data_IF_449556493497
#
_entry.id   IF_449556493497
#
_cell.length_a   1.000
_cell.length_b   1.000
_cell.length_c   1.000
_cell.angle_alpha   90.00
_cell.angle_beta   90.00
_cell.angle_gamma   90.00
#
_symmetry.space_group_name_H-M   'P 1'
#
loop_
_entity.id
_entity.type
_entity.pdbx_description
1 polymer ?
#
# COMPACT_ATOMS: atom_id res chain seq x y z
N UNK A 1 -20.72 -17.97 31.42
CA UNK A 1 -20.84 -17.47 30.41
C UNK A 1 -21.12 -16.20 30.26
N UNK A 2 -19.70 -15.00 29.83
CA UNK A 2 -19.24 -13.74 28.88
C UNK A 2 -20.09 -13.65 28.05
N UNK A 3 -21.01 -13.15 27.56
CA UNK A 3 -21.20 -12.67 26.11
C UNK A 3 -20.37 -12.26 25.39
N UNK A 4 -19.96 -12.56 24.81
CA UNK A 4 -19.18 -12.32 23.14
C UNK A 4 -19.66 -10.93 22.88
N UNK A 5 -19.13 -9.83 23.21
CA UNK A 5 -19.12 -9.04 23.00
C UNK A 5 -19.64 -8.40 21.16
N UNK A 6 -21.35 -7.73 21.28
CA UNK A 6 -22.07 -8.18 20.05
C UNK A 6 -21.12 -7.04 19.37
N UNK A 7 -20.20 -7.65 18.09
CA UNK A 7 -20.02 -6.91 16.89
C UNK A 7 -20.66 -7.01 15.32
N UNK A 8 -22.27 -7.05 15.74
CA UNK A 8 -23.20 -7.33 15.37
C UNK A 8 -23.19 -6.26 14.24
N UNK A 9 -22.85 -6.41 12.64
CA UNK A 9 -22.69 -6.00 11.53
C UNK A 9 -21.11 -5.22 11.10
N UNK A 10 -20.22 -5.69 11.85
CA UNK A 10 -18.29 -5.43 11.17
C UNK A 10 -18.21 -7.06 10.97
N UNK A 11 -17.96 -6.72 9.55
CA UNK A 11 -17.17 -7.75 8.53
C UNK A 11 -16.27 -8.83 9.92
N UNK A 12 -16.14 -10.47 9.03
CA UNK A 12 -14.87 -10.95 9.60
C UNK A 12 -13.42 -10.41 8.81
N UNK A 13 -12.53 -10.25 9.55
CA UNK A 13 -10.79 -10.20 8.58
C UNK A 13 -10.75 -10.77 7.55
N UNK A 14 -10.02 -10.16 6.73
CA UNK A 14 -9.46 -11.01 5.42
C UNK A 14 -10.57 -11.70 4.82
N UNK A 15 -12.22 -10.68 4.95
CA UNK A 15 -13.35 -11.53 4.09
C UNK A 15 -13.08 -11.08 2.62
N UNK A 16 -13.66 -12.15 1.28
CA UNK A 16 -14.21 -11.68 0.26
C UNK A 16 -15.38 -11.05 -0.11
N UNK A 17 -15.82 -10.91 0.75
CA UNK A 17 -16.65 -9.93 0.47
C UNK A 17 -16.69 -8.08 1.25
N UNK A 18 -16.85 -7.82 1.24
CA UNK A 18 -16.62 -5.91 1.57
C UNK A 18 -18.05 -5.10 1.58
N UNK A 19 -18.15 -3.84 2.52
CA UNK A 19 -19.13 -3.52 2.07
C UNK A 19 -19.50 -2.52 0.30
N UNK A 20 -18.55 -2.63 0.09
CA UNK A 20 -18.06 -1.83 -1.77
C UNK A 20 -17.52 -3.01 -2.97
N UNK A 21 -17.22 -4.29 -2.59
CA UNK A 21 -16.44 -4.61 -3.50
C UNK A 21 -16.65 -5.88 -2.53
N UNK A 22 -16.35 -7.18 -3.58
CA UNK A 22 -15.84 -8.67 -3.81
C UNK A 22 -14.73 -8.82 -4.08
N UNK A 23 -14.19 -9.43 -3.59
CA UNK A 23 -12.55 -9.25 -3.61
C UNK A 23 -12.87 -11.30 -4.18
N UNK A 24 -12.25 -11.24 -5.39
CA UNK A 24 -12.10 -12.31 -5.99
C UNK A 24 -10.95 -13.59 -5.40
N UNK A 25 -9.14 -12.66 -4.95
CA UNK A 25 -8.03 -13.05 -4.51
C UNK A 25 -6.99 -11.71 -4.15
N UNK A 26 -6.41 -12.22 -3.34
CA UNK A 26 -5.35 -11.15 -3.50
C UNK A 26 -3.71 -12.04 -2.94
N UNK A 27 -2.92 -11.47 -2.78
CA UNK A 27 -1.83 -11.79 -2.36
C UNK A 27 -1.02 -13.09 -3.10
N UNK A 28 -1.28 -12.65 -4.76
CA UNK A 28 -0.77 -13.75 -5.72
C UNK A 28 0.75 -13.92 -6.14
N UNK A 29 1.43 -15.07 -5.66
CA UNK A 29 2.95 -15.30 -5.83
C UNK A 29 2.92 -15.90 -7.35
N UNK A 30 3.63 -15.42 -8.20
CA UNK A 30 4.19 -16.19 -9.43
C UNK A 30 5.71 -16.27 -9.15
N UNK A 31 5.95 -17.40 -9.58
CA UNK A 31 7.38 -17.92 -9.42
C UNK A 31 7.97 -18.02 -10.78
N UNK A 32 9.22 -18.23 -11.43
CA UNK A 32 10.17 -18.63 -12.28
C UNK A 32 11.19 -19.55 -11.87
N UNK A 33 12.14 -19.36 -12.87
CA UNK A 33 13.80 -20.27 -12.56
C UNK A 33 14.31 -18.85 -11.54
N UNK A 34 14.22 -17.59 -12.55
CA UNK A 34 15.04 -16.17 -11.30
C UNK A 34 14.27 -15.84 -10.12
N UNK A 35 13.55 -16.33 -9.74
CA UNK A 35 12.57 -16.20 -8.65
C UNK A 35 11.03 -15.64 -8.49
N UNK A 36 10.48 -14.77 -7.74
CA UNK A 36 9.61 -13.72 -8.15
C UNK A 36 9.20 -12.80 -9.47
N UNK A 37 8.24 -13.27 -9.96
CA UNK A 37 7.78 -12.66 -11.17
C UNK A 37 8.03 -10.98 -10.97
N UNK A 38 7.44 -11.03 -9.81
CA UNK A 38 7.07 -9.47 -9.18
C UNK A 38 7.98 -8.60 -8.96
N UNK A 39 8.98 -8.85 -8.80
CA UNK A 39 10.37 -9.06 -8.42
C UNK A 39 11.05 -7.69 -9.15
N UNK A 40 10.75 -8.46 -10.71
CA UNK A 40 11.30 -7.59 -12.30
C UNK A 40 11.16 -6.35 -12.09
N UNK A 41 9.02 -5.69 -11.62
CA UNK A 41 9.13 -4.71 -11.50
C UNK A 41 8.84 -3.72 -10.19
N UNK A 42 9.83 -3.80 -9.38
CA UNK A 42 10.27 -3.53 -8.55
C UNK A 42 10.97 -2.03 -8.30
N UNK A 43 11.13 -1.30 -7.20
CA UNK A 43 12.22 -0.33 -6.90
C UNK A 43 13.49 -0.73 -7.24
N UNK A 44 13.47 -1.98 -6.61
CA UNK A 44 15.57 -2.58 -7.05
C UNK A 44 15.41 -3.16 -8.17
N UNK A 45 14.67 -3.76 -8.99
CA UNK A 45 14.83 -3.83 -11.01
C UNK A 45 15.09 -2.42 -11.18
N UNK A 46 14.14 -1.59 -10.96
CA UNK A 46 14.75 0.02 -11.62
C UNK A 46 15.80 0.21 -11.53
N UNK A 47 16.39 0.22 -10.32
CA UNK A 47 17.98 1.01 -10.20
C UNK A 47 18.80 -0.33 -10.68
N UNK A 48 18.61 -1.75 -10.53
CA UNK A 48 20.10 -2.71 -11.41
C UNK A 48 19.67 -2.26 -13.06
N UNK A 49 18.34 -2.13 -13.42
CA UNK A 49 18.40 -1.46 -14.82
C UNK A 49 19.23 -0.20 -15.37
N UNK A 50 18.47 0.28 -13.98
CA UNK A 50 19.97 2.11 -14.46
C UNK A 50 21.19 1.71 -14.35
N UNK A 51 21.36 0.93 -13.12
CA UNK A 51 23.04 0.53 -13.45
C UNK A 51 23.73 -0.06 -14.65
N UNK A 52 22.51 -1.13 -14.97
CA UNK A 52 22.76 -1.75 -16.68
C UNK A 52 23.32 -0.80 -17.66
N UNK A 53 22.45 0.31 -17.73
CA UNK A 53 22.75 0.92 -18.83
C UNK A 53 23.90 2.02 -18.52
N UNK A 54 24.70 2.49 -16.97
CA UNK A 54 25.40 3.08 -16.65
C UNK A 54 26.67 2.66 -16.67
N UNK A 55 26.54 0.96 -16.22
CA UNK A 55 27.98 0.10 -16.42
C UNK A 55 28.86 0.28 -17.31
N UNK A 56 28.35 0.24 -18.74
CA UNK A 56 29.44 0.34 -19.79
C UNK A 56 30.00 1.87 -19.99
N UNK A 57 28.89 2.96 -20.13
CA UNK A 57 29.34 4.29 -19.70
C UNK A 57 29.96 4.72 -18.94
N UNK A 58 30.40 4.10 -17.32
CA UNK A 58 31.17 4.50 -16.39
C UNK A 58 32.61 3.12 -16.88
N UNK A 59 32.63 2.30 -17.72
CA UNK A 59 33.96 1.47 -18.03
C UNK A 59 34.61 2.69 -19.60
N UNK A 60 33.98 3.31 -20.42
CA UNK A 60 34.44 4.24 -21.32
C UNK A 60 34.79 5.64 -20.42
N UNK A 61 34.12 6.07 -19.23
CA UNK A 61 34.92 7.78 -18.51
C UNK A 61 33.53 8.30 -18.69
N UNK A 62 32.70 7.55 -19.50
CA UNK A 62 31.51 8.86 -19.66
C UNK A 62 30.25 8.71 -19.28
N UNK A 63 30.22 8.72 -17.91
CA UNK A 63 29.01 7.78 -17.33
C UNK A 63 28.52 9.83 -16.54
N UNK A 64 27.46 10.07 -16.93
CA UNK A 64 26.95 11.43 -17.13
C UNK A 64 26.86 11.48 -15.29
N UNK A 65 26.41 10.46 -15.00
CA UNK A 65 26.11 10.29 -13.18
C UNK A 65 27.60 10.37 -11.76
N UNK A 66 28.33 9.96 -12.52
CA UNK A 66 30.01 10.08 -11.99
C UNK A 66 29.57 8.96 -11.02
N UNK A 67 30.48 8.85 -9.98
CA UNK A 67 30.89 8.22 -8.93
C UNK A 67 29.55 7.41 -8.33
N UNK A 68 28.27 8.25 -8.41
CA UNK A 68 27.34 8.04 -7.23
C UNK A 68 26.56 6.72 -7.56
N UNK A 69 26.38 5.79 -6.73
CA UNK A 69 25.62 4.64 -6.82
C UNK A 69 24.40 4.97 -7.93
N UNK A 70 23.53 3.90 -8.70
CA UNK A 70 22.35 3.87 -8.68
C UNK A 70 21.55 4.14 -7.82
N UNK A 71 21.70 3.28 -7.06
CA UNK A 71 20.51 3.41 -5.53
C UNK A 71 20.49 4.49 -4.47
N UNK A 72 21.68 5.21 -4.61
CA UNK A 72 21.87 6.94 -4.11
C UNK A 72 20.84 7.95 -5.35
N UNK A 73 20.53 7.69 -6.42
CA UNK A 73 20.02 8.48 -7.11
C UNK A 73 18.43 8.51 -6.65
N UNK A 74 17.97 9.38 -6.20
CA UNK A 74 16.80 10.21 -6.04
C UNK A 74 15.90 9.98 -7.06
N UNK A 75 14.66 9.87 -7.00
CA UNK A 75 14.06 9.77 -8.15
C UNK A 75 13.19 11.38 -8.66
N UNK A 76 13.36 12.32 -7.55
CA UNK A 76 13.14 13.70 -7.67
C UNK A 76 14.55 14.22 -8.54
N UNK A 77 15.83 13.72 -8.27
CA UNK A 77 16.89 14.08 -9.29
C UNK A 77 16.34 13.04 -10.49
N UNK A 78 16.63 12.16 -10.50
CA UNK A 78 15.56 11.06 -12.05
C UNK A 78 14.86 12.34 -12.83
N UNK A 79 13.88 12.64 -12.54
CA UNK A 79 12.94 13.33 -12.64
C UNK A 79 13.43 14.83 -13.18
N UNK A 80 14.54 15.52 -12.58
CA UNK A 80 15.04 16.42 -12.98
C UNK A 80 15.69 16.81 -14.40
N UNK A 81 16.52 15.20 -13.90
CA UNK A 81 17.54 15.29 -15.24
C UNK A 81 16.75 14.93 -16.62
N UNK A 82 15.75 13.79 -16.29
CA UNK A 82 14.68 13.82 -17.32
C UNK A 82 14.66 15.27 -18.17
N UNK A 83 13.98 15.95 -17.65
CA UNK A 83 14.20 17.70 -18.06
C UNK A 83 14.34 18.37 -17.79
N UNK A 84 15.91 17.52 -17.73
CA UNK A 84 17.57 18.45 -18.01
C UNK A 84 17.71 19.01 -19.28
N UNK A 85 19.02 19.80 -19.36
CA UNK A 85 19.88 20.40 -20.47
C UNK A 85 20.48 19.16 -20.39
N UNK A 86 20.73 18.45 -19.59
CA UNK A 86 22.03 17.64 -20.09
C UNK A 86 21.47 16.14 -20.43
N UNK A 87 21.66 15.95 -21.81
CA UNK A 87 20.97 15.18 -22.81
C UNK A 87 21.60 13.64 -22.72
N UNK A 88 22.69 13.82 -22.49
CA UNK A 88 23.20 12.21 -22.09
C UNK A 88 22.42 11.61 -21.15
N UNK A 89 22.31 12.11 -20.08
CA UNK A 89 22.17 12.16 -18.40
C UNK A 89 20.54 11.59 -18.81
N UNK A 90 19.34 12.40 -19.37
CA UNK A 90 18.80 11.94 -19.79
C UNK A 90 18.27 10.61 -20.54
N UNK A 91 19.19 10.97 -22.03
CA UNK A 91 18.94 9.63 -22.49
C UNK A 91 19.42 8.53 -22.07
N UNK A 92 19.71 8.49 -20.99
CA UNK A 92 20.05 6.95 -19.72
C UNK A 92 19.09 6.72 -19.28
N UNK A 93 18.35 7.71 -18.58
CA UNK A 93 17.16 7.77 -17.69
C UNK A 93 16.25 6.92 -18.66
N UNK A 94 15.82 7.42 -19.89
CA UNK A 94 15.15 7.53 -20.60
C UNK A 94 15.12 5.97 -20.96
N UNK A 95 16.49 5.28 -21.46
CA UNK A 95 16.77 3.74 -21.71
C UNK A 95 16.11 3.05 -20.55
N UNK A 96 16.15 3.61 -19.76
CA UNK A 96 16.13 2.90 -18.27
C UNK A 96 14.52 2.64 -17.78
N UNK A 97 14.05 3.85 -18.35
CA UNK A 97 12.61 3.80 -17.93
C UNK A 97 11.93 2.86 -19.23
N UNK A 98 12.11 3.22 -20.64
CA UNK A 98 11.57 1.87 -21.76
C UNK A 98 11.88 0.79 -20.81
N UNK A 99 12.99 0.37 -20.56
CA UNK A 99 13.73 -1.37 -20.33
C UNK A 99 12.32 -1.76 -19.16
N UNK A 100 12.33 -0.81 -17.89
CA UNK A 100 11.40 -1.48 -17.42
C UNK A 100 10.07 -1.44 -17.58
N UNK A 101 9.50 -0.26 -18.46
CA UNK A 101 8.34 -0.44 -18.75
C UNK A 101 8.02 -1.50 -19.61
N UNK A 102 9.04 -1.96 -20.21
CA UNK A 102 9.02 -3.77 -21.01
C UNK A 102 8.37 -4.56 -19.63
N UNK A 103 9.61 -4.59 -18.86
CA UNK A 103 9.59 -5.60 -17.88
C UNK A 103 7.88 -5.44 -16.99
N UNK A 104 8.05 -4.30 -16.76
CA UNK A 104 6.12 -4.39 -16.09
C UNK A 104 5.13 -4.53 -16.93
N UNK A 105 4.75 -4.17 -18.17
CA UNK A 105 4.10 -4.99 -19.15
C UNK A 105 4.47 -6.72 -19.42
N UNK A 106 5.89 -7.18 -19.06
CA UNK A 106 5.96 -8.66 -19.31
C UNK A 106 5.91 -9.33 -18.08
N UNK A 107 5.42 -8.67 -16.87
CA UNK A 107 4.99 -9.45 -15.41
C UNK A 107 3.65 -9.16 -15.60
N UNK A 108 2.94 -8.16 -16.18
CA UNK A 108 1.49 -7.92 -16.09
C UNK A 108 0.99 -8.58 -16.63
N UNK A 109 1.49 -9.38 -18.20
CA UNK A 109 0.97 -10.43 -19.05
C UNK A 109 1.06 -11.63 -18.18
N UNK A 110 2.19 -11.83 -17.45
CA UNK A 110 2.25 -13.26 -16.58
C UNK A 110 1.13 -13.42 -15.75
N UNK A 111 0.68 -12.26 -15.03
CA UNK A 111 -0.25 -12.59 -13.58
C UNK A 111 -2.02 -12.42 -14.76
N UNK A 112 -2.37 -12.20 -15.80
CA UNK A 112 -2.78 -11.56 -16.68
C UNK A 112 -3.78 -13.38 -17.35
N UNK A 113 -2.28 -14.00 -17.08
CA UNK A 113 -2.75 -15.38 -17.87
C UNK A 113 -3.05 -16.23 -17.04
N UNK A 114 -3.47 -15.55 -15.34
CA UNK A 114 -3.76 -16.67 -14.59
C UNK A 114 -4.91 -16.50 -14.33
N UNK A 115 -5.75 -17.69 -13.61
CA UNK A 115 -7.00 -18.02 -13.23
C UNK A 115 -7.86 -16.49 -12.68
N UNK A 116 -7.25 -16.00 -11.82
CA UNK A 116 -7.25 -15.20 -10.81
C UNK A 116 -7.41 -13.80 -11.72
N UNK A 117 -6.79 -13.88 -12.25
CA UNK A 117 -6.20 -11.86 -13.46
C UNK A 117 -7.09 -12.30 -14.31
N UNK A 118 -7.98 -13.57 -14.87
CA UNK A 118 -8.90 -13.51 -15.82
C UNK A 118 -9.96 -12.75 -16.17
N UNK A 119 -9.53 -11.36 -17.51
CA UNK A 119 -10.81 -10.82 -17.53
C UNK A 119 -10.62 -9.04 -17.10
N UNK A 120 -9.39 -9.70 -16.21
CA UNK A 120 -8.84 -7.86 -15.86
C UNK A 120 -9.17 -7.09 -16.89
N UNK A 121 -9.80 -5.82 -16.71
CA UNK A 121 -9.88 -4.62 -17.41
C UNK A 121 -9.08 -3.29 -16.90
N UNK A 122 -8.75 -3.11 -15.64
CA UNK A 122 -8.55 -2.15 -15.28
C UNK A 122 -6.76 -2.89 -14.13
N UNK A 123 -5.87 -1.82 -13.86
CA UNK A 123 -4.87 -2.40 -12.91
C UNK A 123 -4.21 -1.11 -12.43
N UNK A 124 -4.28 -1.12 -11.17
CA UNK A 124 -3.73 0.30 -10.77
C UNK A 124 -2.43 -0.39 -9.76
N UNK A 125 -1.66 0.68 -10.31
CA UNK A 125 -0.37 0.10 -9.67
C UNK A 125 0.20 1.19 -9.13
N UNK A 126 0.66 0.65 -7.88
CA UNK A 126 0.65 1.31 -6.70
C UNK A 126 2.54 1.25 -6.27
N UNK A 127 2.49 1.91 -5.07
CA UNK A 127 4.21 2.01 -4.47
C UNK A 127 4.82 3.27 -4.80
N UNK A 128 5.16 3.67 -4.57
CA UNK A 128 6.69 4.92 -4.51
C UNK A 128 7.36 5.39 -5.42
N UNK A 129 7.28 4.52 -6.50
CA UNK A 129 8.02 5.09 -8.23
C UNK A 129 6.78 5.75 -8.72
N UNK A 130 5.29 5.41 -8.41
CA UNK A 130 4.42 6.40 -9.01
C UNK A 130 4.55 8.04 -8.79
N UNK A 131 5.52 8.01 -7.71
CA UNK A 131 5.11 9.86 -7.19
C UNK A 131 6.25 10.28 -7.74
N UNK A 132 6.83 9.78 -9.12
CA UNK A 132 7.77 10.39 -9.82
C UNK A 132 7.22 10.35 -11.55
N UNK A 133 7.95 11.45 -12.08
CA UNK A 133 7.43 11.56 -13.25
C UNK A 133 7.72 10.44 -14.37
N UNK A 134 9.15 9.56 -14.06
CA UNK A 134 9.66 8.87 -14.26
C UNK A 134 8.99 7.61 -14.02
N UNK A 135 8.53 7.35 -13.40
CA UNK A 135 7.25 5.82 -12.86
C UNK A 135 6.20 6.36 -13.89
N UNK A 136 5.89 7.65 -13.82
CA UNK A 136 3.95 7.82 -14.35
C UNK A 136 4.79 7.48 -15.97
N UNK A 137 5.82 7.88 -16.86
CA UNK A 137 6.04 7.86 -17.86
C UNK A 137 6.02 6.62 -17.65
N UNK A 138 6.75 5.62 -17.01
CA UNK A 138 6.82 3.58 -17.21
C UNK A 138 5.48 3.08 -17.06
N UNK A 139 4.78 3.35 -16.33
CA UNK A 139 3.36 3.05 -16.37
C UNK A 139 2.40 3.43 -17.48
N UNK A 140 2.64 4.44 -18.21
CA UNK A 140 1.63 4.73 -19.53
C UNK A 140 2.38 4.03 -20.44
N UNK A 141 3.68 3.88 -20.12
CA UNK A 141 4.44 3.01 -21.49
C UNK A 141 4.16 1.75 -21.81
N UNK A 142 3.98 1.25 -20.22
CA UNK A 142 3.91 -0.39 -20.21
C UNK A 142 2.68 -0.27 -20.81
N UNK A 143 1.52 0.24 -20.07
CA UNK A 143 -0.08 -0.29 -20.87
C UNK A 143 -0.13 0.34 -22.42
N UNK A 144 0.88 1.08 -22.96
CA UNK A 144 0.98 1.34 -24.34
C UNK A 144 1.42 -0.14 -25.15
N UNK A 145 2.38 -0.57 -24.72
CA UNK A 145 3.12 -2.03 -24.97
C UNK A 145 1.95 -2.64 -24.74
N UNK A 146 1.49 -3.67 -23.94
CA UNK A 146 0.19 -4.34 -23.61
C UNK A 146 -0.53 -4.09 -24.30
N UNK A 147 -1.18 -2.96 -24.90
CA UNK A 147 -2.26 -2.70 -26.19
C UNK A 147 -1.71 -3.17 -27.19
N UNK A 148 -0.64 -2.70 -27.75
CA UNK A 148 0.23 -2.96 -28.73
C UNK A 148 0.02 -4.56 -29.15
N UNK A 149 0.06 -5.39 -28.24
CA UNK A 149 0.38 -6.60 -28.07
C UNK A 149 -1.48 -7.59 -27.95
N UNK A 150 -2.33 -6.46 -28.00
CA UNK A 150 -3.42 -7.39 -27.75
C UNK A 150 -4.20 -7.69 -26.79
N UNK A 151 -3.60 -7.00 -25.61
CA UNK A 151 -4.25 -6.69 -24.20
C UNK A 151 -5.23 -5.80 -23.84
N UNK A 152 -6.05 -5.79 -23.16
CA UNK A 152 -7.36 -5.02 -23.37
C UNK A 152 -7.36 -4.59 -22.12
N UNK A 153 -6.12 -4.25 -21.13
CA UNK A 153 -6.31 -4.11 -19.85
C UNK A 153 -5.39 -2.65 -19.94
N UNK A 154 -6.19 -1.60 -18.96
CA UNK A 154 -5.53 -0.01 -18.94
C UNK A 154 -4.92 0.08 -17.18
N UNK A 155 -3.79 0.48 -17.58
CA UNK A 155 -2.79 0.48 -16.68
C UNK A 155 -3.00 2.45 -15.56
N UNK A 156 -3.29 2.57 -14.78
CA UNK A 156 -3.02 3.96 -13.97
C UNK A 156 -1.91 3.66 -12.75
N UNK A 157 -1.66 4.95 -12.73
CA UNK A 157 -0.97 5.03 -11.26
C UNK A 157 -2.05 4.98 -10.29
N UNK A 158 -2.07 4.90 -8.88
CA UNK A 158 -2.47 4.90 -7.45
C UNK A 158 -3.23 6.78 -8.00
N UNK A 159 -4.00 7.01 -7.01
CA UNK A 159 -4.72 8.89 -6.99
C UNK A 159 -3.60 8.89 -6.38
N UNK A 160 -4.56 9.07 -4.64
CA UNK A 160 -4.28 9.05 -3.25
C UNK A 160 -2.61 9.03 -3.39
N UNK A 161 -1.73 9.48 -2.31
CA UNK A 161 -0.49 9.39 -2.06
C UNK A 161 -0.33 8.13 -1.74
N UNK A 162 0.63 7.57 -1.91
CA UNK A 162 0.52 5.82 -1.85
C UNK A 162 0.97 5.92 0.21
N UNK A 163 1.70 6.80 0.66
CA UNK A 163 1.53 7.21 2.19
C UNK A 163 0.08 7.14 2.58
N UNK A 164 -0.86 7.55 1.97
CA UNK A 164 -2.43 7.77 2.40
C UNK A 164 -3.13 6.29 1.93
N UNK A 165 -3.23 6.06 0.53
CA UNK A 165 -3.77 5.06 0.54
C UNK A 165 -4.31 4.07 0.83
N UNK A 166 -3.59 3.25 2.03
CA UNK A 166 -3.81 2.17 3.03
C UNK A 166 -4.46 2.76 3.64
N UNK A 167 -4.44 4.23 4.21
CA UNK A 167 -5.77 4.69 5.16
C UNK A 167 -6.64 5.08 5.19
N UNK A 168 -6.77 5.71 3.66
CA UNK A 168 -8.22 5.91 3.01
C UNK A 168 -8.40 4.97 2.98
N UNK A 169 -8.26 3.97 2.08
CA UNK A 169 -8.94 2.55 1.86
C UNK A 169 -9.41 1.74 2.94
N UNK A 170 -8.77 2.11 4.60
CA UNK A 170 -9.68 1.67 5.64
C UNK A 170 -11.30 2.23 5.67
N UNK A 171 -11.27 3.45 5.04
CA UNK A 171 -12.98 3.70 4.98
C UNK A 171 -14.07 2.52 4.58
N UNK A 172 -13.44 1.85 3.66
CA UNK A 172 -13.74 0.87 2.78
C UNK A 172 -14.08 -0.60 3.35
N UNK A 173 -13.15 -0.41 4.60
CA UNK A 173 -13.61 -1.55 5.53
C UNK A 173 -14.86 -1.42 6.56
N UNK A 174 -14.84 -0.22 7.03
CA UNK A 174 -15.70 0.80 7.50
C UNK A 174 -17.40 0.18 7.18
N UNK A 175 -18.29 -0.32 8.02
CA UNK A 175 -19.92 -0.60 7.70
C UNK A 175 -20.29 0.88 7.73
N UNK A 176 -21.14 1.15 6.67
CA UNK A 176 -21.45 2.33 6.05
C UNK A 176 -22.12 3.56 7.35
N UNK A 177 -22.97 2.25 8.04
CA UNK A 177 -23.73 3.03 9.44
C UNK A 177 -23.21 3.88 10.32
N UNK A 178 -21.60 3.70 10.30
CA UNK A 178 -20.19 4.10 11.37
C UNK A 178 -20.63 5.89 10.83
N UNK A 179 -20.76 5.82 9.76
CA UNK A 179 -20.55 7.82 9.24
C UNK A 179 -21.78 8.24 9.67
N UNK A 180 -22.93 7.56 10.02
CA UNK A 180 -24.38 8.46 10.53
C UNK A 180 -23.90 9.29 11.72
N UNK A 181 -23.37 8.57 12.61
CA UNK A 181 -22.96 9.51 14.00
C UNK A 181 -21.56 9.64 13.93
N UNK A 182 -20.98 9.37 13.52
CA UNK A 182 -18.86 10.01 12.89
C UNK A 182 -18.98 10.60 12.02
N UNK A 183 -17.51 11.24 12.45
CA UNK A 183 -16.78 12.24 10.68
C UNK A 183 -15.77 11.26 10.79
N UNK A 184 -14.97 10.68 11.40
CA UNK A 184 -13.70 10.11 11.38
C UNK A 184 -13.11 8.60 11.80
N UNK A 185 -12.43 8.29 11.20
CA UNK A 185 -12.12 6.52 12.05
C UNK A 185 -10.83 6.57 12.05
N UNK A 186 -10.45 5.89 13.11
CA UNK A 186 -8.75 5.35 12.75
C UNK A 186 -8.68 4.38 11.84
N UNK A 187 -6.76 4.29 10.96
CA UNK A 187 -5.97 3.88 10.25
C UNK A 187 -4.98 3.40 10.25
N UNK A 188 -4.98 1.85 9.98
CA UNK A 188 -3.42 1.42 10.23
C UNK A 188 -2.79 0.91 8.89
N UNK A 189 -1.59 1.94 8.47
CA UNK A 189 -1.31 0.76 7.49
C UNK A 189 0.14 0.28 7.88
N UNK A 190 0.55 -0.95 7.92
CA UNK A 190 1.54 -1.77 7.78
C UNK A 190 2.22 -1.86 6.89
N UNK A 191 3.14 -1.63 6.46
CA UNK A 191 4.35 -2.17 5.17
C UNK A 191 5.48 -2.86 6.03
N UNK A 192 6.16 -3.58 5.06
CA UNK A 192 7.38 -4.31 5.59
C UNK A 192 8.99 -2.96 5.82
N UNK A 193 8.46 -1.54 6.02
CA UNK A 193 10.01 -0.97 6.11
C UNK A 193 8.96 0.14 7.29
N UNK A 194 7.57 0.59 7.36
CA UNK A 194 6.93 1.63 7.73
C UNK A 194 5.64 1.06 8.11
N UNK A 195 5.55 1.72 9.45
CA UNK A 195 4.03 1.81 10.26
C UNK A 195 3.94 3.07 10.09
N UNK A 196 2.02 3.49 9.50
CA UNK A 196 1.63 4.47 9.71
C UNK A 196 -0.10 4.31 10.28
N UNK A 197 0.03 5.34 11.22
CA UNK A 197 -1.51 5.52 11.32
C UNK A 197 -1.83 6.69 11.10
N UNK A 198 -3.17 7.20 11.37
CA UNK A 198 -3.89 8.04 11.12
C UNK A 198 -5.43 8.49 11.54
N UNK A 199 -5.70 9.68 11.33
CA UNK A 199 -7.07 9.78 11.77
C UNK A 199 -7.72 10.44 9.78
N UNK A 200 -8.94 9.20 9.61
CA UNK A 200 -9.11 9.56 8.43
C UNK A 200 -10.68 10.33 8.49
N UNK A 201 -11.15 11.49 7.50
CA UNK A 201 -12.10 11.32 7.55
C UNK A 201 -12.92 11.14 6.29
N UNK A 202 -14.46 10.65 6.11
CA UNK A 202 -14.80 10.14 4.83
C UNK A 202 -15.22 11.40 3.93
N UNK A 203 -15.83 12.81 4.85
CA UNK A 203 -16.35 14.00 4.18
C UNK A 203 -17.13 13.33 3.08
N UNK A 204 -18.17 12.58 3.39
CA UNK A 204 -19.74 12.35 2.48
C UNK A 204 -20.34 13.74 2.64
N UNK A 205 -20.11 14.54 3.28
CA UNK A 205 -20.69 16.06 2.68
C UNK A 205 -20.25 16.69 1.93
N UNK A 206 -19.19 16.23 1.12
CA UNK A 206 -18.69 16.40 0.07
C UNK A 206 -18.65 15.50 -1.41
N UNK A 207 -18.62 13.97 -1.07
CA UNK A 207 -19.25 13.30 -1.81
C UNK A 207 -19.23 12.09 -1.25
N UNK A 208 -20.51 11.59 -1.45
CA UNK A 208 -20.65 10.44 -0.87
C UNK A 208 -20.59 9.16 -1.20
N UNK A 209 -19.15 8.69 -2.58
CA UNK A 209 -18.75 8.39 -2.45
C UNK A 209 -17.05 7.99 -1.77
N UNK A 210 -16.65 8.73 -1.44
CA UNK A 210 -15.56 8.96 -0.34
C UNK A 210 -14.53 9.31 -1.38
N UNK A 211 -14.80 10.01 -2.40
CA UNK A 211 -13.88 10.40 -4.12
C UNK A 211 -13.13 11.81 -2.52
N UNK A 212 -13.52 12.09 -2.03
CA UNK A 212 -13.50 13.27 -1.06
C UNK A 212 -12.23 13.14 0.49
N UNK A 213 -12.69 12.14 0.68
CA UNK A 213 -11.49 11.32 1.62
C UNK A 213 -10.49 12.09 1.97
N UNK A 214 -9.92 12.22 2.79
CA UNK A 214 -8.97 12.68 3.52
C UNK A 214 -8.46 12.19 4.32
N UNK A 215 -6.64 12.24 4.94
CA UNK A 215 -6.14 11.79 6.29
C UNK A 215 -6.30 13.29 7.02
N UNK A 216 -6.55 13.25 7.55
CA UNK A 216 -6.37 14.59 8.63
C UNK A 216 -5.22 15.00 9.16
N UNK A 217 -4.51 13.81 9.93
CA UNK A 217 -3.58 13.53 10.59
C UNK A 217 -3.25 11.98 10.72
N UNK A 218 -1.67 12.26 10.44
CA UNK A 218 -1.07 10.73 10.31
C UNK A 218 0.42 10.80 11.45
N UNK A 219 0.73 9.62 11.85
CA UNK A 219 2.33 9.28 12.16
C UNK A 219 2.91 8.09 11.39
N UNK A 220 3.80 8.73 11.28
CA UNK A 220 4.82 7.46 10.45
C UNK A 220 5.93 6.91 11.08
N UNK A 221 6.30 5.64 11.44
CA UNK A 221 7.26 4.84 12.34
C UNK A 221 7.54 3.94 11.56
N UNK A 222 9.12 4.01 11.08
CA UNK A 222 9.93 3.59 10.12
C UNK A 222 10.63 2.38 10.74
N UNK A 223 9.99 1.63 11.01
CA UNK A 223 10.59 0.14 12.27
C UNK A 223 11.47 -0.25 11.75
N UNK A 224 12.03 -0.10 10.32
CA UNK A 224 12.94 -1.01 9.79
C UNK A 224 14.35 -0.34 10.45
N UNK A 225 14.46 0.80 10.75
CA UNK A 225 15.32 1.36 10.91
C UNK A 225 15.63 0.94 12.88
N UNK A 226 14.80 0.61 13.50
CA UNK A 226 14.70 0.25 14.78
C UNK A 226 14.87 -0.85 15.10
N UNK A 227 14.69 -1.82 14.17
CA UNK A 227 14.65 -3.13 14.55
C UNK A 227 13.61 -3.80 15.67
N UNK A 228 12.62 -3.60 15.81
CA UNK A 228 11.93 -3.96 17.10
C UNK A 228 11.67 -5.49 17.28
N UNK A 229 11.39 -5.64 18.45
CA UNK A 229 10.89 -6.94 18.23
C UNK A 229 9.22 -6.66 17.95
N UNK A 230 8.46 -7.51 18.19
CA UNK A 230 6.88 -8.28 17.96
C UNK A 230 5.84 -7.14 18.84
N UNK A 231 6.23 -7.46 19.92
CA UNK A 231 5.55 -6.58 21.27
C UNK A 231 5.90 -5.36 21.44
N UNK A 232 7.38 -4.98 20.99
CA UNK A 232 7.90 -3.43 20.93
C UNK A 232 6.99 -3.26 19.29
N UNK A 233 6.96 -3.40 18.80
CA UNK A 233 5.66 -2.90 17.50
C UNK A 233 4.54 -2.54 17.75
N UNK A 234 4.20 -3.87 18.46
CA UNK A 234 2.73 -3.68 18.36
C UNK A 234 2.17 -2.19 19.72
N UNK A 235 3.42 -2.32 20.73
CA UNK A 235 3.26 -1.10 21.48
C UNK A 235 3.25 -0.22 21.40
N UNK A 236 4.48 0.33 20.07
CA UNK A 236 4.62 1.60 19.59
C UNK A 236 3.47 1.51 18.95
N UNK A 237 2.87 0.73 18.04
CA UNK A 237 1.30 1.08 17.13
C UNK A 237 0.34 1.73 18.50
N UNK A 238 0.33 1.13 18.74
CA UNK A 238 -1.22 0.82 20.58
C UNK A 238 -0.60 2.36 20.81
N UNK A 239 0.69 3.10 21.08
CA UNK A 239 0.88 4.39 21.43
C UNK A 239 0.57 5.09 20.71
N UNK A 240 0.87 5.32 19.36
CA UNK A 240 0.53 6.42 18.13
C UNK A 240 -0.67 6.03 18.43
N UNK A 241 -1.39 5.67 18.38
CA UNK A 241 -2.89 5.00 18.28
C UNK A 241 -3.33 6.01 19.10
N UNK A 242 -3.35 5.96 20.20
CA UNK A 242 -3.93 6.73 21.40
C UNK A 242 -3.30 8.22 21.96
N UNK A 243 -2.42 8.45 20.80
CA UNK A 243 -1.89 10.29 20.18
C UNK A 243 -2.54 10.32 20.04
N UNK A 244 -3.18 9.74 18.86
CA UNK A 244 -4.24 10.52 17.51
C UNK A 244 -5.38 10.64 18.07
N UNK A 245 -5.92 9.70 18.84
CA UNK A 245 -7.32 9.97 19.96
C UNK A 245 -7.32 10.77 20.31
N UNK A 246 -6.34 11.21 21.32
CA UNK A 246 -6.75 12.49 21.97
C UNK A 246 -6.75 13.80 21.06
N UNK A 247 -5.75 13.72 20.01
CA UNK A 247 -5.59 14.83 19.70
C UNK A 247 -7.09 15.05 18.86
N UNK A 248 -7.68 13.93 17.77
CA UNK A 248 -8.51 14.04 17.21
C UNK A 248 -9.97 14.65 18.65
N UNK A 249 -9.85 14.13 19.27
CA UNK A 249 -10.88 14.31 20.66
C UNK A 249 -10.87 16.07 20.77
N UNK A 250 -9.55 16.46 21.01
CA UNK A 250 -9.14 17.90 21.46
C UNK A 250 -9.70 18.60 19.93
N UNK A 251 -9.62 18.72 18.79
CA UNK A 251 -10.09 18.93 18.02
C UNK A 251 -11.34 19.11 17.67
N UNK A 252 -12.49 18.56 18.67
CA UNK A 252 -13.64 18.39 18.68
C UNK A 252 -14.75 17.12 17.51
N UNK A 253 -13.95 16.12 16.82
CA UNK A 253 -13.73 15.00 16.25
C UNK A 253 -14.89 14.05 16.65
N UNK A 254 -15.62 13.29 15.65
CA UNK A 254 -16.96 12.66 16.71
C UNK A 254 -16.14 11.26 16.08
N UNK A 255 -14.72 11.16 16.17
CA UNK A 255 -14.24 9.45 15.89
C UNK A 255 -14.95 8.29 16.66
N UNK A 256 -15.04 7.53 15.40
CA UNK A 256 -15.57 6.08 15.31
C UNK A 256 -15.16 5.30 16.62
N UNK A 257 -15.28 3.91 17.31
CA UNK A 257 -15.09 3.68 17.75
C UNK A 257 -14.55 1.94 17.00
N UNK A 258 -13.58 2.36 15.44
CA UNK A 258 -13.32 1.56 14.72
C UNK A 258 -12.17 1.64 14.20
N UNK A 259 -11.48 1.04 14.20
CA UNK A 259 -10.00 0.75 13.81
C UNK A 259 -9.52 -0.18 12.84
N UNK A 260 -9.48 0.55 11.37
CA UNK A 260 -9.16 -0.05 9.68
C UNK A 260 -7.62 -0.34 10.24
N UNK A 261 -7.53 -2.06 9.70
CA UNK A 261 -6.38 -2.08 9.08
C UNK A 261 -5.62 -2.87 8.37
N UNK A 262 -4.77 -2.23 7.22
CA UNK A 262 -3.98 -2.32 6.51
C UNK A 262 -2.80 -3.34 7.11
N UNK A 263 -2.93 -4.65 6.70
CA UNK A 263 -1.22 -5.82 7.18
C UNK A 263 -0.99 -6.40 6.19
N UNK A 264 0.73 -6.66 5.53
CA UNK A 264 0.58 -7.59 4.85
C UNK A 264 0.00 -9.15 5.00
N UNK A 265 0.23 -10.04 4.15
CA UNK A 265 -0.16 -11.24 3.95
C UNK A 265 -1.43 -11.93 3.77
N UNK A 266 -1.39 -12.74 3.98
CA UNK A 266 -3.19 -13.45 4.16
C UNK A 266 -3.14 -14.31 5.47
N UNK A 267 -4.89 -12.71 5.28
CA UNK A 267 -5.30 -12.25 6.70
C UNK A 267 -6.48 -13.99 6.97
N UNK A 268 -6.50 -14.23 8.03
CA UNK A 268 -7.63 -15.37 8.35
C UNK A 268 -9.00 -14.30 8.85
N UNK A 269 -9.83 -15.11 8.95
CA UNK A 269 -11.28 -14.75 9.44
C UNK A 269 -11.70 -14.57 11.04
N UNK A 270 -10.60 -14.58 12.02
CA UNK A 270 -10.06 -14.18 12.97
C UNK A 270 -9.15 -13.43 13.44
N UNK A 271 -8.41 -13.19 12.45
CA UNK A 271 -7.41 -12.14 12.23
C UNK A 271 -6.02 -12.20 12.40
N UNK A 272 -5.68 -13.67 12.41
CA UNK A 272 -4.51 -13.99 12.41
C UNK A 272 -3.50 -13.68 10.59
N UNK A 273 -2.88 -14.36 10.81
CA UNK A 273 -1.64 -13.89 9.21
C UNK A 273 -1.50 -15.27 9.38
N UNK A 274 -1.95 -16.10 8.07
CA UNK A 274 -1.49 -17.31 7.42
C UNK A 274 0.27 -17.26 7.17
N UNK A 275 0.07 -16.52 6.27
CA UNK A 275 1.47 -16.06 6.14
C UNK A 275 1.61 -14.68 5.18
N UNK A 276 2.59 -14.41 4.29
CA UNK A 276 3.24 -13.25 3.82
C UNK A 276 3.38 -12.06 5.05
N UNK A 277 4.14 -12.46 5.93
CA UNK A 277 4.25 -11.15 6.95
C UNK A 277 5.75 -11.37 7.55
N UNK A 278 6.49 -12.23 6.79
CA UNK A 278 8.44 -12.58 7.02
C UNK A 278 8.88 -11.01 7.10
N UNK A 279 8.43 -9.86 6.29
CA UNK A 279 9.19 -8.75 6.63
C UNK A 279 8.87 -7.77 7.55
N UNK A 280 8.09 -8.23 8.90
CA UNK A 280 7.31 -7.75 9.71
C UNK A 280 8.44 -7.84 10.97
N UNK A 281 8.90 -6.72 11.73
CA UNK A 281 9.75 -7.21 12.52
C UNK A 281 9.41 -8.41 13.77
N UNK A 282 9.69 -9.53 13.92
CA UNK A 282 9.37 -10.55 14.51
C UNK A 282 8.28 -11.48 13.79
N UNK A 283 7.89 -12.54 14.37
CA UNK A 283 7.08 -13.44 13.70
C UNK A 283 5.82 -13.28 14.22
N UNK A 284 4.90 -12.62 12.95
CA UNK A 284 3.72 -12.27 12.86
C UNK A 284 2.68 -12.96 12.45
N UNK A 285 3.18 -14.28 11.94
CA UNK A 285 2.21 -15.83 11.34
C UNK A 285 2.43 -16.88 12.68
N UNK A 286 2.36 -16.39 13.81
CA UNK A 286 2.34 -17.15 14.64
C UNK A 286 0.66 -17.52 15.41
N UNK A 287 0.55 -18.90 15.56
CA UNK A 287 -0.81 -19.33 15.77
C UNK A 287 -0.81 -18.82 17.60
N UNK A 288 -0.30 -17.75 17.93
CA UNK A 288 -0.45 -17.61 19.33
C UNK A 288 -0.32 -16.03 19.32
N UNK A 289 -0.46 -15.32 18.13
CA UNK A 289 -0.89 -13.96 18.08
C UNK A 289 -1.68 -13.13 17.29
N UNK A 290 -2.29 -12.67 17.58
CA UNK A 290 -3.46 -11.90 16.74
C UNK A 290 -3.16 -10.33 16.84
N UNK A 291 -2.95 -9.40 15.80
CA UNK A 291 -2.95 -8.32 16.33
C UNK A 291 -4.24 -7.10 16.32
N UNK A 292 -5.41 -7.56 15.74
CA UNK A 292 -6.31 -7.18 16.58
C UNK A 292 -6.83 -7.37 17.80
N UNK A 293 -6.65 -8.09 18.18
CA UNK A 293 -6.96 -8.82 19.91
C UNK A 293 -5.63 -7.71 20.87
N UNK A 294 -4.64 -8.08 19.77
CA UNK A 294 -3.56 -7.20 20.88
C UNK A 294 -4.11 -5.74 20.60
N UNK A 295 -4.59 -4.85 19.96
CA UNK A 295 -4.43 -3.80 19.90
C UNK A 295 -5.95 -3.08 20.63
N UNK A 296 -7.22 -4.45 20.70
CA UNK A 296 -8.44 -4.55 21.70
C UNK A 296 -7.69 -3.83 23.13
N UNK A 297 -6.68 -5.10 23.40
CA UNK A 297 -6.22 -5.00 24.72
C UNK A 297 -5.88 -3.86 25.06
N UNK A 298 -5.01 -3.03 24.25
CA UNK A 298 -4.36 -2.14 24.42
C UNK A 298 -5.74 -0.69 24.43
N UNK A 299 -6.37 -0.95 23.34
CA UNK A 299 -7.54 0.15 23.27
C UNK A 299 -8.70 -0.44 23.57
N UNK A 300 -9.22 -0.66 24.34
CA UNK A 300 -10.70 -1.23 24.44
C UNK A 300 -11.79 -0.64 24.15
N UNK A 301 -11.40 1.07 24.13
CA UNK A 301 -12.84 1.55 23.96
C UNK A 301 -12.08 2.72 23.02
N UNK A 302 -12.96 3.58 22.35
CA UNK A 302 -12.72 4.75 21.62
C UNK A 302 -13.89 5.60 22.42
N UNK A 303 -13.79 6.96 22.61
CA UNK A 303 -15.04 7.74 23.58
C UNK A 303 -15.30 6.61 24.55
N UNK A 304 -16.90 6.45 24.46
CA UNK A 304 -18.23 5.44 25.13
C UNK A 304 -18.50 4.21 24.78
N UNK A 305 -17.56 3.66 23.44
CA UNK A 305 -18.04 2.50 22.90
C UNK A 305 -17.05 1.66 23.13
N UNK A 306 -16.95 0.10 22.69
CA UNK A 306 -16.11 -0.69 22.60
C UNK A 306 -15.78 -0.83 21.45
N UNK A 307 -14.11 -0.72 21.21
CA UNK A 307 -13.16 -0.35 20.38
C UNK A 307 -13.58 -1.59 18.93
N UNK A 308 -13.59 -1.80 17.83
CA UNK A 308 -14.28 -2.36 16.50
C UNK A 308 -12.73 -2.59 15.75
N UNK A 309 -12.09 -3.56 15.38
CA UNK A 309 -11.41 -3.73 14.51
C UNK A 309 -11.25 -4.51 13.81
N UNK A 310 -10.98 -4.01 11.48
CA UNK A 310 -11.31 -4.96 10.64
C UNK A 310 -9.79 -4.73 10.64
N UNK A 311 -9.20 -5.96 9.91
CA UNK A 311 -8.24 -5.91 9.34
C UNK A 311 -7.88 -6.71 7.74
N UNK A 312 -7.63 -6.41 6.99
CA UNK A 312 -7.44 -7.11 5.27
C UNK A 312 -5.98 -7.02 4.84
N UNK A 313 -5.37 -7.34 4.08
CA UNK A 313 -4.46 -7.32 3.18
C UNK A 313 -3.96 -5.99 2.47
N UNK A 314 -2.62 -5.61 2.73
CA UNK A 314 -2.37 -4.25 2.44
C UNK A 314 -2.59 -3.81 0.79
N UNK A 315 -2.18 -4.53 -0.03
CA UNK A 315 -2.56 -4.57 -1.22
C UNK A 315 -4.16 -4.74 -1.65
N UNK A 316 -5.11 -5.19 -1.06
CA UNK A 316 -6.52 -4.38 -0.83
C UNK A 316 -6.94 -3.57 -0.38
N UNK A 317 -6.44 -3.45 0.76
CA UNK A 317 -7.15 -1.92 1.31
C UNK A 317 -6.23 -0.61 0.76
N UNK A 318 -5.43 -0.44 -0.29
CA UNK A 318 -4.54 0.29 -0.64
C UNK A 318 -5.52 0.37 -1.88
N UNK A 319 -6.29 -0.84 -2.78
CA UNK A 319 -6.76 -0.62 -3.75
C UNK A 319 -8.19 -0.17 -3.70
N UNK A 320 -8.81 -0.55 -2.12
CA UNK A 320 -9.84 0.04 -2.00
C UNK A 320 -10.10 1.56 -2.04
N UNK A 321 -9.17 2.08 -1.44
CA UNK A 321 -9.10 3.93 -2.32
C UNK A 321 -9.40 4.42 -3.26
N UNK A 322 -9.21 3.15 -4.40
CA UNK A 322 -9.29 3.55 -5.90
C UNK A 322 -10.77 3.38 -6.15
N UNK A 323 -11.58 3.01 -5.18
CA UNK A 323 -13.03 2.44 -5.93
C UNK A 323 -14.15 3.41 -6.11
N UNK A 324 -13.90 4.71 -5.82
CA UNK A 324 -14.32 5.91 -6.24
C UNK A 324 -14.14 6.25 -7.32
N UNK A 325 -13.44 5.93 -8.06
CA UNK A 325 -12.66 6.49 -9.51
C UNK A 325 -12.78 5.43 -10.26
#
# INVERSE_FOLDING_TARGET
>A
MAEEPSTAGIGKHGADRLPSVDIDSYNIELKDEDGFVGDRASKGAFHAILEGWRKPLRKAGDDPFGNKSSEEISKSELDKILVGDDVEAAAVVLGAVEEFARELAHVTQRFLKTKAWKGTEAIVVGGGFRLSRIGEVAIARAGMILNAEGEKVVLFPIRHHPDEAGLIGCLHLAPSWIFEAHDSILAVDIGGTNIRCGVVEPRQDKASDLSKARVWKSQLWRHADDEPTREGAVKKLAKMLKELIKEAEAEGFKLAPFIGVSCPGVIDADGSIEKGAQNLPGNWESSKFNLPASLIEAIPSIGDHDTAILMHNDGVVQGLSEIPF
#
